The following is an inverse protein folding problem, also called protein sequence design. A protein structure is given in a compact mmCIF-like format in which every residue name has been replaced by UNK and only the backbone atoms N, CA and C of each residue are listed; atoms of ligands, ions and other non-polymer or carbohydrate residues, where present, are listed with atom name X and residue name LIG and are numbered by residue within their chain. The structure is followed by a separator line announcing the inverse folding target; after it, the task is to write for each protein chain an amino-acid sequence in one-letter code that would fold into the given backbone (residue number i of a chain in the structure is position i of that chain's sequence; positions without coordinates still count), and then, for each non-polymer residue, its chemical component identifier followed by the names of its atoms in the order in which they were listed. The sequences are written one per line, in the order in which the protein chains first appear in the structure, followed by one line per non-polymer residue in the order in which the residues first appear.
data_IF_517929935161
#
_entry.id   IF_517929935161
#
_cell.length_a   1.000
_cell.length_b   1.000
_cell.length_c   1.000
_cell.angle_alpha   90.00
_cell.angle_beta   90.00
_cell.angle_gamma   90.00
#
_symmetry.space_group_name_H-M   'P 1'
#
loop_
_entity.id
_entity.type
_entity.pdbx_description
1 polymer ?
#
# COMPACT_ATOMS: atom_id res chain seq x y z
N UNK A 1 -18.15 -18.72 -8.64
CA UNK A 1 -19.13 -18.43 -8.15
C UNK A 1 -20.02 -17.55 -9.46
N UNK A 2 -21.63 -17.59 -9.30
CA UNK A 2 -22.61 -17.10 -9.96
C UNK A 2 -23.57 -16.10 -9.32
N UNK A 3 -23.97 -14.99 -9.74
CA UNK A 3 -24.39 -14.22 -8.99
C UNK A 3 -25.96 -13.56 -9.93
N UNK A 4 -27.33 -14.23 -9.54
CA UNK A 4 -28.38 -13.51 -10.41
C UNK A 4 -29.26 -12.52 -9.95
N UNK A 5 -29.36 -11.13 -10.54
CA UNK A 5 -30.11 -9.98 -10.21
C UNK A 5 -31.42 -10.23 -10.17
N UNK A 6 -32.41 -10.37 -9.79
CA UNK A 6 -33.32 -10.69 -10.81
C UNK A 6 -34.32 -9.38 -10.25
N UNK A 7 -34.17 -8.26 -9.31
CA UNK A 7 -35.04 -6.84 -8.96
C UNK A 7 -34.03 -5.88 -9.42
N UNK A 8 -34.47 -4.45 -10.00
CA UNK A 8 -33.62 -3.83 -9.88
C UNK A 8 -33.38 -3.50 -8.52
N UNK A 9 -32.15 -2.49 -8.03
CA UNK A 9 -32.34 -1.88 -6.97
C UNK A 9 -33.23 -0.54 -6.58
N UNK A 10 -33.55 -0.17 -5.36
CA UNK A 10 -34.42 0.49 -5.15
C UNK A 10 -34.14 1.68 -4.92
N UNK A 11 -34.11 2.70 -5.17
CA UNK A 11 -34.31 4.72 -5.79
C UNK A 11 -33.82 4.66 -4.23
N UNK A 12 -32.39 5.11 -3.73
CA UNK A 12 -32.50 5.37 -2.54
C UNK A 12 -30.98 6.55 -2.10
N UNK A 13 -30.29 6.78 -1.10
CA UNK A 13 -29.51 7.75 -1.34
C UNK A 13 -28.57 6.66 -0.43
N UNK A 14 -27.04 6.46 -1.16
CA UNK A 14 -26.07 5.14 -0.50
C UNK A 14 -24.88 6.42 -0.02
N UNK A 15 -24.25 6.29 0.97
CA UNK A 15 -23.16 7.31 1.30
C UNK A 15 -21.92 6.01 0.98
N UNK A 16 -20.84 6.43 0.00
CA UNK A 16 -20.29 6.18 -0.78
C UNK A 16 -18.79 5.81 0.24
N UNK A 17 -18.18 5.18 0.25
CA UNK A 17 -16.84 4.71 1.03
C UNK A 17 -15.80 5.61 0.51
N UNK A 18 -14.60 6.17 0.85
CA UNK A 18 -13.66 6.50 0.40
C UNK A 18 -12.85 5.41 -0.52
N UNK A 19 -12.51 6.27 -1.62
CA UNK A 19 -11.51 5.60 -2.70
C UNK A 19 -9.84 4.94 -2.31
N UNK A 20 -10.48 3.17 -1.67
CA UNK A 20 -9.14 2.89 -0.93
C UNK A 20 -8.36 3.33 -2.24
N UNK A 21 -7.98 2.92 -3.84
CA UNK A 21 -7.01 3.17 -4.62
C UNK A 21 -6.48 4.94 -4.65
N UNK A 22 -7.31 5.28 -4.24
CA UNK A 22 -7.19 7.23 -4.12
C UNK A 22 -6.42 7.36 -3.04
N UNK A 23 -6.73 6.78 -1.98
CA UNK A 23 -6.01 7.55 -0.39
C UNK A 23 -4.72 6.81 -0.16
N UNK A 24 -4.49 5.69 -0.85
CA UNK A 24 -2.74 5.27 -1.05
C UNK A 24 -1.89 6.28 -2.13
N UNK A 25 -2.81 6.68 -2.72
CA UNK A 25 -1.91 7.31 -3.83
C UNK A 25 -1.61 8.86 -3.37
N UNK A 26 -2.35 9.11 -2.96
CA UNK A 26 -2.66 10.90 -1.96
C UNK A 26 -1.72 10.89 -0.88
N UNK A 27 -2.12 9.90 -0.23
CA UNK A 27 -0.89 9.49 1.38
C UNK A 27 0.44 9.36 0.62
N UNK A 28 0.59 8.56 -0.32
CA UNK A 28 2.08 8.38 -1.02
C UNK A 28 2.90 10.20 -1.30
N UNK A 29 2.13 10.66 -1.88
CA UNK A 29 2.26 12.14 -3.07
C UNK A 29 2.49 13.17 -1.35
N UNK A 30 1.67 12.73 -0.57
CA UNK A 30 1.49 13.87 0.38
C UNK A 30 3.04 13.27 0.99
N UNK A 31 3.26 12.38 1.74
CA UNK A 31 4.61 11.71 2.48
C UNK A 31 6.08 12.05 1.48
N UNK A 32 5.85 12.42 -0.08
CA UNK A 32 6.95 12.53 -0.70
C UNK A 32 7.01 13.66 -1.36
N UNK A 33 6.19 14.74 -0.81
CA UNK A 33 6.20 16.16 -1.13
C UNK A 33 6.72 16.93 -0.11
N UNK A 34 7.41 17.65 -0.74
CA UNK A 34 8.38 18.91 0.05
C UNK A 34 7.33 20.13 0.69
N UNK A 35 6.32 19.91 -0.11
CA UNK A 35 5.07 21.20 0.35
C UNK A 35 3.89 20.50 1.62
N UNK A 36 3.70 21.34 2.71
CA UNK A 36 2.86 20.71 3.74
C UNK A 36 1.51 20.44 3.16
N UNK A 37 0.77 19.54 2.93
CA UNK A 37 -0.24 19.17 2.49
C UNK A 37 -1.34 18.17 2.98
N UNK A 38 -2.67 18.14 3.75
CA UNK A 38 -3.28 17.23 4.34
C UNK A 38 -4.46 16.72 3.20
N UNK A 39 -3.77 15.42 3.95
CA UNK A 39 -5.14 13.92 3.16
C UNK A 39 -6.54 13.76 4.06
N UNK A 40 -7.61 14.10 4.10
CA UNK A 40 -8.69 14.11 4.57
C UNK A 40 -9.18 12.85 4.09
N UNK A 41 -9.68 11.87 4.92
CA UNK A 41 -9.90 10.46 4.27
C UNK A 41 -11.10 10.26 5.04
N UNK A 42 -12.44 10.31 5.24
CA UNK A 42 -13.20 10.47 5.59
C UNK A 42 -13.90 8.31 6.32
N UNK A 43 -12.83 7.87 5.40
CA UNK A 43 -13.59 6.45 6.29
C UNK A 43 -12.27 5.56 5.88
N UNK A 44 -11.34 4.69 6.94
CA UNK A 44 -10.11 4.10 6.87
C UNK A 44 -10.49 2.66 6.52
N UNK A 45 -9.23 1.84 6.17
CA UNK A 45 -9.67 0.22 5.93
C UNK A 45 -8.52 0.19 6.48
N UNK A 46 -8.22 -1.32 6.79
CA UNK A 46 -6.83 -1.92 7.15
C UNK A 46 -5.75 -1.97 6.04
N UNK A 47 -5.86 -1.82 4.79
CA UNK A 47 -5.23 -1.29 3.94
C UNK A 47 -4.56 -0.20 3.87
N UNK A 48 -5.25 0.68 3.98
CA UNK A 48 -5.10 2.40 4.26
C UNK A 48 -4.24 2.73 5.34
N UNK A 49 -4.59 2.44 6.58
CA UNK A 49 -3.26 2.24 8.24
C UNK A 49 -2.02 1.64 7.70
N UNK A 50 -2.17 0.57 6.95
CA UNK A 50 -0.77 0.19 6.83
C UNK A 50 -0.17 0.76 6.18
N UNK A 51 -0.95 1.32 5.17
CA UNK A 51 0.02 2.31 4.38
C UNK A 51 0.52 3.52 5.20
N UNK A 52 -0.32 4.00 5.94
CA UNK A 52 -0.10 4.89 6.65
C UNK A 52 1.11 4.72 7.65
N UNK A 53 1.13 3.12 8.21
CA UNK A 53 1.95 3.15 9.46
C UNK A 53 3.77 2.85 8.43
N UNK A 54 3.63 2.34 7.26
CA UNK A 54 4.46 2.40 6.47
C UNK A 54 5.56 3.67 5.62
N UNK A 55 4.76 4.54 5.79
CA UNK A 55 4.71 6.02 5.15
C UNK A 55 5.35 6.00 6.32
N UNK A 56 4.95 6.36 7.68
CA UNK A 56 5.58 6.57 8.95
C UNK A 56 6.66 6.13 9.05
N UNK A 57 6.92 4.85 8.89
CA UNK A 57 8.26 3.95 9.50
C UNK A 57 9.36 4.69 7.91
N UNK A 58 9.11 5.16 6.95
CA UNK A 58 10.39 5.02 6.38
C UNK A 58 11.20 6.91 6.82
N UNK A 59 10.41 7.81 7.57
CA UNK A 59 10.95 8.89 8.28
C UNK A 59 11.30 8.40 9.67
N UNK A 60 11.53 7.35 10.30
CA UNK A 60 11.72 6.64 11.27
C UNK A 60 13.32 7.32 11.52
N UNK A 61 14.74 7.09 12.14
CA UNK A 61 16.10 7.04 12.73
C UNK A 61 16.53 5.66 12.30
N UNK A 62 15.74 4.79 12.47
CA UNK A 62 16.56 3.38 11.93
C UNK A 62 16.93 3.14 10.62
N UNK A 63 18.28 2.94 11.15
CA UNK A 63 19.04 2.01 9.71
C UNK A 63 18.46 1.48 8.70
N UNK A 64 17.92 0.29 9.58
CA UNK A 64 16.68 -0.53 8.62
C UNK A 64 15.50 -0.45 8.85
N UNK A 65 14.49 -0.23 8.25
CA UNK A 65 13.39 0.30 8.04
C UNK A 65 12.11 -0.68 8.27
N UNK A 66 11.22 -1.20 9.48
CA UNK A 66 10.50 -1.98 9.89
C UNK A 66 9.07 -1.72 9.31
N UNK A 67 8.69 -1.81 8.05
CA UNK A 67 7.29 -1.69 7.10
C UNK A 67 6.19 -2.75 7.58
N UNK A 68 5.16 -3.00 7.95
CA UNK A 68 4.28 -4.05 8.34
C UNK A 68 3.07 -3.22 7.63
N UNK A 69 3.37 -4.19 6.75
CA UNK A 69 2.14 -4.35 5.69
C UNK A 69 0.91 -5.49 5.66
N UNK A 70 0.83 -5.68 6.80
CA UNK A 70 0.05 -6.28 7.32
C UNK A 70 -0.91 -7.62 6.32
N UNK A 71 -1.67 -7.62 5.65
CA UNK A 71 -2.54 -8.48 4.31
C UNK A 71 -2.80 -7.29 3.15
N UNK A 72 -1.86 -6.06 3.06
CA UNK A 72 -2.20 -5.35 2.33
C UNK A 72 -0.87 -5.27 1.17
N UNK A 73 -2.23 -6.26 0.11
CA UNK A 73 -1.02 -6.25 -1.26
C UNK A 73 -0.43 -4.89 -1.75
N UNK A 74 -1.74 -3.63 -1.59
CA UNK A 74 -1.50 -2.17 -2.76
C UNK A 74 -0.39 -1.71 -1.55
N UNK A 75 -0.04 -1.94 -0.22
CA UNK A 75 0.92 -1.65 0.27
C UNK A 75 2.33 -2.10 0.40
N UNK A 76 2.34 -3.25 0.20
CA UNK A 76 3.61 -3.65 -0.34
C UNK A 76 3.88 -3.11 -1.43
N UNK A 77 2.96 -3.56 -2.81
CA UNK A 77 3.85 -3.58 -4.07
C UNK A 77 3.61 -1.51 -3.77
N UNK A 78 3.03 -0.60 -3.43
CA UNK A 78 3.66 0.50 -3.87
C UNK A 78 5.17 0.98 -2.76
N UNK A 79 5.00 0.24 -1.61
CA UNK A 79 6.27 0.60 -0.58
C UNK A 79 7.40 -0.26 -1.17
N UNK A 80 7.72 -1.37 -1.73
CA UNK A 80 8.89 -2.04 -2.30
C UNK A 80 9.36 -0.63 -3.15
N UNK A 81 8.72 -0.38 -4.41
CA UNK A 81 9.31 0.71 -4.81
C UNK A 81 9.93 2.35 -4.94
N UNK A 82 8.99 2.47 -3.44
CA UNK A 82 9.26 3.96 -2.87
C UNK A 82 10.65 3.20 -2.03
N UNK A 83 10.76 2.48 -1.62
CA UNK A 83 12.05 2.48 -0.71
C UNK A 83 13.32 1.97 -1.70
N UNK A 84 13.06 1.51 -2.55
CA UNK A 84 14.64 1.85 -3.85
C UNK A 84 14.86 2.94 -4.14
N UNK A 85 13.53 3.37 -4.98
CA UNK A 85 13.94 4.99 -5.12
C UNK A 85 14.70 5.79 -4.04
N UNK A 86 14.50 5.64 -2.61
CA UNK A 86 14.83 6.37 -1.32
C UNK A 86 16.19 5.69 -1.02
N UNK A 87 16.64 4.49 -1.40
CA UNK A 87 17.72 4.28 -1.12
C UNK A 87 18.05 3.36 0.39
N UNK A 88 16.55 2.71 0.85
CA UNK A 88 16.62 2.61 2.32
C UNK A 88 16.48 1.07 2.32
N UNK A 89 17.26 0.59 3.26
CA UNK A 89 17.38 -0.81 3.64
C UNK A 89 15.91 -1.09 4.12
N UNK A 90 14.97 -2.02 3.96
CA UNK A 90 13.90 -2.10 4.35
C UNK A 90 13.41 -3.75 5.22
N UNK A 91 12.82 -4.35 6.16
CA UNK A 91 12.46 -5.29 5.87
C UNK A 91 10.93 -5.28 6.16
N UNK A 92 10.25 -5.82 5.04
CA UNK A 92 8.83 -5.61 5.15
C UNK A 92 7.75 -7.10 5.87
N UNK A 93 7.23 -6.41 6.83
CA UNK A 93 6.56 -7.62 7.99
C UNK A 93 5.24 -8.06 6.98
N UNK A 94 5.06 -9.15 6.38
CA UNK A 94 3.55 -9.15 5.66
C UNK A 94 2.92 -10.51 6.86
N UNK A 95 1.33 -10.62 6.67
CA UNK A 95 0.45 -11.27 7.41
C UNK A 95 -0.45 -11.89 6.28
N UNK A 96 -1.34 -12.89 6.89
CA UNK A 96 -1.92 -13.87 6.70
C UNK A 96 -1.55 -14.56 5.31
N UNK A 97 -2.35 -14.31 3.97
CA UNK A 97 -1.68 -14.67 2.77
C UNK A 97 -1.10 -13.96 2.09
N UNK A 98 -0.50 -12.85 2.55
CA UNK A 98 0.22 -12.05 1.69
C UNK A 98 1.47 -12.64 1.68
N UNK A 99 2.49 -12.85 2.42
CA UNK A 99 3.84 -13.79 1.87
C UNK A 99 4.09 -15.02 0.76
N UNK A 100 2.33 -15.61 0.37
CA UNK A 100 1.99 -16.37 -0.55
C UNK A 100 1.65 -15.88 -1.68
N UNK A 101 1.03 -14.13 -1.87
CA UNK A 101 1.25 -13.68 -2.98
C UNK A 101 2.03 -13.20 -4.28
N UNK A 102 1.81 -13.86 -5.28
CA UNK A 102 3.27 -13.47 -6.27
C UNK A 102 3.66 -12.00 -6.26
N UNK A 103 4.49 -11.16 -6.42
CA UNK A 103 4.70 -10.28 -6.67
C UNK A 103 5.49 -10.12 -7.85
N UNK A 104 5.82 -11.39 -8.81
CA UNK A 104 5.70 -11.14 -10.27
C UNK A 104 4.82 -10.40 -11.15
N UNK A 105 4.83 -9.73 -12.00
CA UNK A 105 6.69 -9.31 -12.66
C UNK A 105 7.23 -8.31 -11.86
N UNK A 106 6.85 -7.36 -10.37
CA UNK A 106 7.29 -5.90 -9.91
C UNK A 106 8.65 -6.85 -9.61
N UNK A 107 8.90 -8.01 -8.79
CA UNK A 107 10.05 -8.51 -8.18
C UNK A 107 11.19 -8.42 -9.56
N UNK A 108 11.02 -9.32 -10.40
CA UNK A 108 11.62 -9.74 -11.88
C UNK A 108 12.29 -8.04 -11.94
N UNK A 109 11.42 -7.09 -12.15
CA UNK A 109 12.05 -5.60 -12.63
C UNK A 109 12.57 -4.80 -11.93
N UNK A 110 12.15 -4.98 -10.47
CA UNK A 110 13.07 -4.30 -9.27
C UNK A 110 14.63 -5.31 -9.33
N UNK A 111 14.78 -6.31 -9.43
CA UNK A 111 16.07 -7.03 -9.68
C UNK A 111 16.72 -6.79 -10.70
N UNK A 112 16.16 -6.28 -12.07
CA UNK A 112 16.58 -6.25 -13.28
C UNK A 112 17.20 -4.64 -13.21
N UNK A 113 16.38 -4.04 -12.05
CA UNK A 113 16.82 -2.62 -12.61
C UNK A 113 17.71 -2.47 -10.87
N UNK A 114 18.42 -3.35 -10.67
CA UNK A 114 19.49 -3.07 -9.41
C UNK A 114 19.10 -3.20 -7.98
N UNK A 115 17.87 -3.54 -7.65
CA UNK A 115 17.68 -3.79 -5.98
C UNK A 115 18.49 -5.39 -5.76
N UNK A 116 18.40 -4.90 -4.49
CA UNK A 116 18.67 -6.58 -3.76
C UNK A 116 17.61 -7.02 -2.76
N UNK A 117 17.14 -7.97 -3.18
CA UNK A 117 15.64 -8.48 -2.33
C UNK A 117 15.84 -10.06 -2.28
N UNK A 118 15.44 -10.27 -0.66
CA UNK A 118 15.39 -11.88 -0.47
C UNK A 118 14.74 -12.50 -1.76
N UNK A 119 14.70 -13.72 -1.52
CA UNK A 119 13.86 -14.82 -2.40
C UNK A 119 12.32 -14.65 -1.66
N UNK A 120 11.42 -14.86 -2.57
CA UNK A 120 10.07 -14.22 -2.08
C UNK A 120 9.83 -15.66 -1.69
#
# INVERSE_FOLDING_TARGET
MKAIIKKPAKTGTVRAIASKSMAHRMMITQALSETDSTVICGDTSEDIEATKRCLEALSSEDEVKQLYCGESGSTLRFMLPIAAVLGLECDFHMEGRLPQRPLSPLYEEMMTNGCSMSEQ
#
